data_IF_687288920841
#
_entry.id   IF_687288920841
#
_cell.length_a   1.000
_cell.length_b   1.000
_cell.length_c   1.000
_cell.angle_alpha   90.00
_cell.angle_beta   90.00
_cell.angle_gamma   90.00
#
_symmetry.space_group_name_H-M   'P 1'
#
loop_
_entity.id
_entity.type
_entity.pdbx_description
1 polymer ?
#
# COMPACT_ATOMS: atom_id res chain seq x y z
N UNK A 1 -9.49 -3.82 -15.19
CA UNK A 1 -8.49 -4.27 -13.81
C UNK A 1 -9.08 -3.48 -13.22
N UNK A 2 -9.90 -4.06 -11.96
CA UNK A 2 -10.19 -3.99 -10.54
C UNK A 2 -9.25 -3.86 -9.51
N UNK A 3 -9.70 -3.00 -8.46
CA UNK A 3 -8.74 -3.58 -7.58
C UNK A 3 -9.13 -5.09 -6.54
N UNK A 4 -9.80 -5.50 -7.02
CA UNK A 4 -10.38 -6.74 -6.59
C UNK A 4 -9.62 -8.34 -7.45
N UNK A 5 -9.06 -7.59 -8.08
CA UNK A 5 -8.10 -8.93 -9.24
C UNK A 5 -6.90 -8.83 -8.50
N UNK A 6 -6.79 -7.99 -7.50
CA UNK A 6 -5.14 -8.25 -6.73
C UNK A 6 -4.78 -9.18 -5.50
N UNK A 7 -6.59 -9.93 -5.60
CA UNK A 7 -6.28 -10.48 -4.08
C UNK A 7 -5.85 -10.07 -2.74
N UNK A 8 -6.27 -8.67 -2.69
CA UNK A 8 -5.41 -7.94 -0.90
C UNK A 8 -5.98 -8.96 -0.22
N UNK A 9 -5.32 -8.88 0.99
CA UNK A 9 -5.61 -8.84 2.11
C UNK A 9 -7.43 -8.42 3.08
N UNK A 10 -8.25 -9.18 3.45
CA UNK A 10 -9.41 -8.02 3.36
C UNK A 10 -9.47 -6.69 4.36
N UNK A 11 -8.55 -6.47 5.51
CA UNK A 11 -8.48 -5.30 5.83
C UNK A 11 -8.38 -4.20 4.78
N UNK A 12 -7.07 -4.61 3.65
CA UNK A 12 -6.61 -3.84 2.61
C UNK A 12 -8.19 -3.26 1.96
N UNK A 13 -9.12 -4.16 1.36
CA UNK A 13 -10.35 -4.62 0.83
C UNK A 13 -10.89 -3.17 1.44
N UNK A 14 -11.33 -3.64 2.71
CA UNK A 14 -12.23 -3.04 3.57
C UNK A 14 -11.55 -1.24 3.31
N UNK A 15 -10.80 -1.12 3.46
CA UNK A 15 -9.97 0.25 3.44
C UNK A 15 -10.04 1.38 2.25
N UNK A 16 -9.78 0.33 0.94
CA UNK A 16 -10.21 0.82 -0.53
C UNK A 16 -11.16 1.19 -0.62
N UNK A 17 -12.18 0.30 0.24
CA UNK A 17 -13.77 0.30 -0.27
C UNK A 17 -14.71 1.47 0.73
N UNK A 18 -13.36 1.97 1.84
CA UNK A 18 -14.07 3.41 2.47
C UNK A 18 -13.70 4.50 1.84
N UNK A 19 -12.35 4.53 1.12
CA UNK A 19 -11.85 5.52 0.41
C UNK A 19 -12.76 5.77 -0.70
N UNK A 20 -13.23 4.65 -1.22
CA UNK A 20 -14.06 4.66 -2.54
C UNK A 20 -13.04 4.40 -3.90
N UNK A 21 -12.02 3.67 -3.84
CA UNK A 21 -11.33 3.47 -4.62
C UNK A 21 -11.33 1.98 -5.46
N UNK A 22 -12.33 2.31 -7.04
CA UNK A 22 -12.57 1.21 -7.48
C UNK A 22 -11.89 0.90 -8.13
N UNK A 23 -10.80 1.60 -9.37
CA UNK A 23 -9.95 1.20 -10.55
C UNK A 23 -8.43 1.56 -9.45
N UNK A 24 -7.61 0.57 -10.08
CA UNK A 24 -5.75 1.10 -9.78
C UNK A 24 -5.64 2.40 -11.20
N UNK A 25 -4.72 3.41 -10.30
CA UNK A 25 -3.75 4.19 -11.45
C UNK A 25 -3.33 2.97 -12.55
N UNK A 26 -2.95 4.39 -13.59
CA UNK A 26 -1.72 3.24 -14.31
C UNK A 26 -0.10 2.74 -13.35
N UNK A 27 0.43 3.50 -12.92
CA UNK A 27 1.25 3.39 -12.15
C UNK A 27 1.39 1.94 -10.90
N UNK A 28 0.27 1.86 -10.58
CA UNK A 28 -0.34 0.35 -9.68
C UNK A 28 -0.73 -0.26 -10.35
N UNK A 29 -1.15 -0.23 -11.43
CA UNK A 29 -1.81 -1.49 -12.18
C UNK A 29 0.07 -1.80 -12.92
N UNK A 30 0.64 -1.29 -13.01
CA UNK A 30 2.41 -1.52 -13.61
C UNK A 30 3.27 -2.02 -12.58
N UNK A 31 2.91 -1.65 -11.44
CA UNK A 31 3.88 -1.89 -10.00
C UNK A 31 3.63 -2.97 -9.20
N UNK A 32 1.81 -3.18 -9.25
CA UNK A 32 1.60 -4.17 -8.53
C UNK A 32 1.87 -5.52 -8.57
N UNK A 33 1.68 -5.79 -9.90
CA UNK A 33 2.22 -7.50 -10.17
C UNK A 33 3.88 -7.62 -10.15
N UNK A 34 4.49 -7.04 -10.22
CA UNK A 34 5.88 -6.62 -9.83
C UNK A 34 6.67 -6.96 -8.50
N UNK A 35 5.63 -6.14 -7.67
CA UNK A 35 5.76 -5.51 -6.19
C UNK A 35 5.36 -6.80 -5.35
N UNK A 36 4.26 -7.29 -5.53
CA UNK A 36 3.73 -8.65 -5.18
C UNK A 36 4.68 -9.73 -5.18
N UNK A 37 5.54 -9.79 -6.41
CA UNK A 37 6.34 -11.30 -6.52
C UNK A 37 7.26 -10.39 -6.10
N UNK A 38 7.96 -9.31 -4.95
CA UNK A 38 9.08 -9.01 -4.46
C UNK A 38 10.20 -8.71 -5.38
N UNK A 39 10.01 -8.03 -6.88
CA UNK A 39 11.16 -7.23 -7.55
C UNK A 39 11.74 -6.01 -6.94
N UNK A 40 12.69 -5.89 -7.54
CA UNK A 40 13.13 -4.51 -7.04
C UNK A 40 12.41 -3.37 -8.38
N UNK A 41 12.06 -2.03 -7.93
CA UNK A 41 10.98 -1.62 -9.01
C UNK A 41 11.56 0.06 -8.87
N UNK A 42 12.01 1.00 -10.08
CA UNK A 42 12.17 2.02 -9.95
C UNK A 42 10.67 2.86 -10.76
N UNK A 43 10.32 3.31 -9.93
CA UNK A 43 8.58 4.28 -10.14
C UNK A 43 8.67 5.21 -10.49
N UNK A 44 8.36 5.96 -11.85
CA UNK A 44 8.80 7.33 -12.31
C UNK A 44 7.03 8.00 -12.49
N UNK A 45 6.86 9.21 -11.80
CA UNK A 45 5.97 9.24 -12.24
C UNK A 45 5.36 10.66 -11.83
N UNK A 46 4.38 11.21 -12.28
CA UNK A 46 4.24 12.93 -11.65
C UNK A 46 3.21 12.75 -10.02
N UNK A 47 3.46 13.31 -9.36
CA UNK A 47 2.47 13.59 -8.85
C UNK A 47 1.08 13.76 -8.57
N UNK A 48 0.16 13.00 -7.62
CA UNK A 48 -1.04 13.29 -7.70
C UNK A 48 -1.70 11.60 -8.38
N UNK A 49 -0.35 10.49 -8.98
CA UNK A 49 -1.01 9.61 -9.83
C UNK A 49 -1.16 8.04 -8.83
N UNK A 50 -1.15 8.60 -7.81
CA UNK A 50 -1.60 7.35 -6.61
C UNK A 50 -0.19 6.60 -6.28
N UNK A 51 1.13 7.04 -6.61
CA UNK A 51 2.27 6.19 -6.19
C UNK A 51 2.30 5.94 -4.60
N UNK A 52 1.56 6.75 -3.77
CA UNK A 52 1.61 6.04 -2.81
C UNK A 52 1.14 4.80 -2.21
N UNK A 53 -0.22 4.71 -2.45
CA UNK A 53 -0.67 3.45 -2.87
C UNK A 53 0.15 2.56 -3.82
N UNK A 54 0.52 2.61 -4.49
CA UNK A 54 1.29 2.12 -5.53
C UNK A 54 2.50 0.98 -4.68
N UNK A 55 3.23 1.77 -3.64
CA UNK A 55 3.91 1.08 -2.80
C UNK A 55 3.47 0.24 -1.24
N UNK A 56 2.41 0.91 -0.76
CA UNK A 56 1.82 0.66 0.85
C UNK A 56 1.59 -0.40 0.20
N UNK A 57 0.45 -0.85 -0.49
CA UNK A 57 -0.73 -1.75 -0.72
C UNK A 57 0.08 -3.05 -0.77
N UNK A 58 1.42 -3.24 -1.88
CA UNK A 58 1.64 -4.55 -1.18
C UNK A 58 2.43 -4.25 0.07
N UNK A 59 3.42 -3.22 0.43
CA UNK A 59 4.10 -3.85 1.81
C UNK A 59 2.68 -4.15 2.71
N UNK A 60 1.51 -3.84 2.61
CA UNK A 60 0.60 -4.09 3.88
C UNK A 60 0.39 -6.20 3.47
N UNK A 61 0.22 -6.33 1.93
CA UNK A 61 -0.34 -7.18 1.26
C UNK A 61 1.07 -8.22 1.92
N UNK A 62 2.56 -8.47 2.06
CA UNK A 62 3.35 -9.05 1.94
C UNK A 62 4.13 -8.84 3.80
N UNK A 63 2.79 -8.08 4.35
CA UNK A 63 3.23 -8.31 6.34
C UNK A 63 2.79 -9.47 6.42
N UNK A 64 3.37 -10.42 7.73
CA UNK A 64 3.25 -11.27 8.63
C UNK A 64 2.92 -10.64 9.63
N UNK A 65 1.27 -10.67 9.99
CA UNK A 65 0.54 -10.18 11.47
C UNK A 65 0.88 -10.99 12.43
N UNK A 66 1.71 -12.17 12.45
CA UNK A 66 2.09 -13.17 13.74
C UNK A 66 3.54 -12.55 14.23
N UNK A 67 3.98 -11.77 13.37
CA UNK A 67 5.25 -11.37 13.39
C UNK A 67 5.59 -10.19 14.35
N UNK A 68 5.72 -9.79 15.37
CA UNK A 68 6.16 -8.57 16.14
C UNK A 68 7.22 -7.76 15.74
N UNK A 69 8.15 -7.86 14.69
CA UNK A 69 9.07 -7.27 14.45
C UNK A 69 8.97 -6.13 12.85
N UNK A 70 10.43 -5.62 13.26
CA UNK A 70 9.89 -4.76 11.55
C UNK A 70 10.42 -5.43 10.22
N UNK A 71 9.20 -5.23 9.80
CA UNK A 71 8.92 -5.99 8.52
C UNK A 71 9.45 -5.24 7.19
N UNK A 72 9.01 -3.45 7.46
CA UNK A 72 9.46 -3.20 6.45
C UNK A 72 10.14 -1.85 6.64
N UNK A 73 10.90 -0.81 5.63
CA UNK A 73 11.27 0.40 6.01
C UNK A 73 10.67 1.19 5.11
N UNK A 74 9.79 2.77 4.88
CA UNK A 74 9.73 3.31 3.99
C UNK A 74 10.67 4.67 4.70
N UNK A 75 11.70 5.16 3.63
CA UNK A 75 12.09 6.70 3.66
C UNK A 75 11.78 8.04 2.98
N UNK A 76 11.75 8.54 3.37
CA UNK A 76 10.89 9.77 3.34
C UNK A 76 12.10 11.13 3.52
N UNK A 77 12.07 11.63 2.13
CA UNK A 77 12.80 12.80 2.26
C UNK A 77 12.29 13.88 2.99
N UNK A 78 11.36 14.36 3.71
CA UNK A 78 11.24 15.43 4.92
C UNK A 78 10.08 14.52 6.03
N UNK A 79 10.15 15.15 6.95
CA UNK A 79 9.15 14.86 8.40
C UNK A 79 7.70 14.46 8.00
N UNK A 80 7.53 15.81 7.61
CA UNK A 80 6.45 15.81 7.39
C UNK A 80 5.45 14.86 6.21
N UNK A 81 6.17 14.52 4.86
CA UNK A 81 5.72 13.38 3.84
C UNK A 81 6.00 12.07 4.93
N UNK A 82 6.75 11.59 6.00
CA UNK A 82 6.98 10.91 6.29
C UNK A 82 5.70 10.46 7.01
N UNK A 83 5.10 11.82 7.88
CA UNK A 83 3.86 12.01 8.53
C UNK A 83 2.10 11.27 7.60
N UNK A 84 2.82 11.81 6.99
CA UNK A 84 1.69 11.74 5.38
C UNK A 84 1.34 10.44 5.17
N UNK A 85 2.94 9.81 4.73
CA UNK A 85 2.69 8.23 4.36
C UNK A 85 2.01 7.26 5.67
N UNK A 86 2.52 7.83 6.97
CA UNK A 86 1.63 7.08 7.64
C UNK A 86 0.45 7.23 8.10
N UNK A 87 -0.25 8.38 7.94
CA UNK A 87 -1.55 8.36 8.08
C UNK A 87 -2.55 7.74 6.69
N UNK A 88 -1.49 7.61 5.79
CA UNK A 88 -2.61 6.77 5.01
C UNK A 88 -2.39 5.37 5.43
N UNK A 89 -0.75 4.76 5.39
CA UNK A 89 -0.62 3.30 6.36
C UNK A 89 -2.10 3.24 7.20
N UNK A 90 -2.06 3.83 8.11
CA UNK A 90 -3.12 3.62 9.43
C UNK A 90 -4.71 3.76 8.69
N UNK A 91 -4.89 4.45 7.89
CA UNK A 91 -6.44 3.67 7.33
C UNK A 91 -6.89 2.72 6.74
N UNK A 92 -5.40 1.70 6.28
CA UNK A 92 -6.08 0.48 5.78
C UNK A 92 -5.75 -0.39 6.96
N UNK A 93 -5.28 -0.02 8.04
CA UNK A 93 -4.48 -1.28 8.98
C UNK A 93 -5.61 -1.38 10.38
N UNK A 94 -6.30 -0.42 10.03
CA UNK A 94 -7.33 0.28 11.30
C UNK A 94 -8.29 -0.96 11.08
N UNK A 95 -8.63 -2.05 10.26
CA UNK A 95 -9.34 -2.70 10.16
C UNK A 95 -8.65 -4.80 10.28
N UNK A 96 -7.87 -4.40 10.96
CA UNK A 96 -6.85 -5.28 11.73
C UNK A 96 -6.72 -5.02 12.86
N UNK A 97 -7.55 -5.72 13.84
CA UNK A 97 -6.51 -5.55 15.11
C UNK A 97 -5.47 -6.16 15.81
N UNK A 98 -4.78 -6.72 14.78
CA UNK A 98 -3.09 -7.57 15.28
C UNK A 98 -2.27 -6.43 14.38
N UNK A 99 -2.57 -5.68 14.22
CA UNK A 99 -1.60 -4.45 13.58
C UNK A 99 -1.70 -3.20 14.46
N UNK A 100 -2.44 -2.98 15.54
CA UNK A 100 -2.27 -1.72 16.41
C UNK A 100 -1.00 -1.29 17.08
#
# INVERSE_FOLDING_TARGET
MTFKEYHFKEYINLGLNELKFTNPTEIQKSIFPKALEGKNIIGKSATGTGKTHAFILPILQMLDENLNEVQAVIISPTRELAQQLNIEFIRFVKYNNNLD
#
